data_IF_161788397880
#
_entry.id   IF_161788397880
#
_cell.length_a   1.000
_cell.length_b   1.000
_cell.length_c   1.000
_cell.angle_alpha   90.00
_cell.angle_beta   90.00
_cell.angle_gamma   90.00
#
_symmetry.space_group_name_H-M   'P 1'
#
loop_
_entity.id
_entity.type
_entity.pdbx_description
1 polymer ?
#
# COMPACT_ATOMS: atom_id res chain seq x y z
N UNK A 1 -52.59 83.68 8.93
CA UNK A 1 -51.29 83.42 9.02
C UNK A 1 -51.81 81.87 7.84
N UNK A 2 -51.42 81.27 6.97
CA UNK A 2 -51.46 80.36 6.49
C UNK A 2 -50.55 80.14 5.39
N UNK A 3 -49.56 79.62 5.43
CA UNK A 3 -48.36 79.44 4.46
C UNK A 3 -48.46 77.98 3.94
N UNK A 4 -49.18 77.88 2.56
CA UNK A 4 -49.38 76.68 2.00
C UNK A 4 -47.58 76.49 1.84
N UNK A 5 -47.57 75.67 2.00
CA UNK A 5 -46.32 74.85 1.32
C UNK A 5 -46.46 73.97 0.13
N UNK A 6 -46.13 75.08 -0.83
CA UNK A 6 -45.72 74.52 -2.05
C UNK A 6 -44.86 73.13 -2.31
N UNK A 7 -45.31 72.25 -2.08
CA UNK A 7 -44.60 71.00 -2.62
C UNK A 7 -43.63 70.83 -3.96
N UNK A 8 -42.26 70.83 -3.70
CA UNK A 8 -41.93 71.06 -4.87
C UNK A 8 -41.58 69.43 -5.22
N UNK A 9 -42.54 69.08 -6.15
CA UNK A 9 -42.56 67.73 -6.40
C UNK A 9 -41.76 68.08 -7.73
N UNK A 10 -39.64 67.98 -8.29
CA UNK A 10 -39.33 68.03 -9.06
C UNK A 10 -39.45 66.19 -9.46
N UNK A 11 -39.95 66.36 -10.21
CA UNK A 11 -40.48 64.62 -10.32
C UNK A 11 -38.89 64.79 -11.50
N UNK A 12 -38.41 63.50 -11.05
CA UNK A 12 -36.85 63.02 -11.53
C UNK A 12 -37.26 62.78 -12.94
N UNK A 13 -35.69 63.82 -13.30
CA UNK A 13 -35.84 63.84 -14.77
C UNK A 13 -35.63 63.06 -15.34
N UNK A 14 -35.74 62.66 -16.75
CA UNK A 14 -35.80 61.11 -17.58
C UNK A 14 -34.36 60.91 -17.92
N UNK A 15 -33.54 61.90 -17.42
CA UNK A 15 -32.11 61.74 -17.61
C UNK A 15 -31.59 60.79 -16.51
N UNK A 16 -32.14 61.30 -15.45
CA UNK A 16 -32.07 60.74 -14.13
C UNK A 16 -32.23 59.15 -14.06
N UNK A 17 -33.30 58.71 -14.66
CA UNK A 17 -33.91 58.09 -14.05
C UNK A 17 -33.60 56.96 -15.45
N UNK A 18 -32.86 57.36 -16.61
CA UNK A 18 -31.67 56.55 -17.25
C UNK A 18 -31.24 56.08 -16.85
N UNK A 19 -30.14 57.28 -16.52
CA UNK A 19 -28.57 56.87 -15.79
C UNK A 19 -29.39 55.68 -14.28
N UNK A 20 -30.59 55.92 -13.32
CA UNK A 20 -30.57 54.66 -12.58
C UNK A 20 -30.56 53.52 -13.47
N UNK A 21 -31.06 53.52 -14.38
CA UNK A 21 -31.90 52.13 -15.31
C UNK A 21 -30.61 51.56 -15.65
N UNK A 22 -30.02 52.06 -16.47
CA UNK A 22 -28.53 51.74 -16.64
C UNK A 22 -27.68 51.42 -15.98
N UNK A 23 -27.23 52.22 -14.36
CA UNK A 23 -26.55 51.72 -13.74
C UNK A 23 -27.14 50.08 -13.10
N UNK A 24 -28.28 50.31 -12.55
CA UNK A 24 -28.75 49.09 -12.03
C UNK A 24 -28.39 47.62 -13.19
N UNK A 25 -28.89 48.08 -14.06
CA UNK A 25 -28.81 47.29 -15.28
C UNK A 25 -27.57 46.48 -15.40
N UNK A 26 -26.31 47.33 -14.96
CA UNK A 26 -24.67 47.19 -15.27
C UNK A 26 -24.47 46.23 -14.06
N UNK A 27 -24.72 46.83 -12.67
CA UNK A 27 -24.64 46.22 -11.52
C UNK A 27 -25.40 44.69 -11.23
N UNK A 28 -26.65 44.49 -11.71
CA UNK A 28 -27.08 43.00 -12.22
C UNK A 28 -26.39 42.41 -12.92
N UNK A 29 -26.17 42.84 -13.82
CA UNK A 29 -25.24 41.88 -15.17
C UNK A 29 -23.50 41.17 -14.29
N UNK A 30 -23.12 42.24 -13.93
CA UNK A 30 -22.11 42.19 -12.46
C UNK A 30 -21.98 40.87 -11.67
N UNK A 31 -23.22 40.87 -10.83
CA UNK A 31 -23.71 40.26 -10.39
C UNK A 31 -24.14 38.75 -10.69
N UNK A 32 -24.75 38.58 -11.88
CA UNK A 32 -25.10 37.58 -12.41
C UNK A 32 -23.44 37.00 -12.99
N UNK A 33 -22.59 37.44 -13.50
CA UNK A 33 -21.37 37.03 -14.20
C UNK A 33 -20.27 36.53 -12.56
N UNK A 34 -20.55 37.09 -11.49
CA UNK A 34 -20.29 36.47 -10.24
C UNK A 34 -20.78 35.37 -9.85
N UNK A 35 -22.07 35.17 -9.90
CA UNK A 35 -22.97 34.12 -9.30
C UNK A 35 -22.58 32.76 -10.52
N UNK A 36 -22.61 32.77 -11.79
CA UNK A 36 -22.20 31.84 -12.55
C UNK A 36 -21.10 31.26 -12.40
N UNK A 37 -19.57 32.54 -12.21
CA UNK A 37 -18.39 32.28 -11.70
C UNK A 37 -18.36 30.89 -10.16
N UNK A 38 -19.28 31.60 -9.23
CA UNK A 38 -19.35 31.04 -8.18
C UNK A 38 -20.27 29.41 -8.31
N UNK A 39 -21.15 29.39 -9.13
CA UNK A 39 -21.85 28.10 -9.22
C UNK A 39 -21.02 27.35 -10.05
N UNK A 40 -20.06 27.85 -11.33
CA UNK A 40 -19.15 26.60 -11.70
C UNK A 40 -18.20 26.17 -11.15
N UNK A 41 -17.20 27.62 -10.52
CA UNK A 41 -16.44 27.16 -9.09
C UNK A 41 -16.77 25.81 -7.93
N UNK A 42 -17.95 26.09 -7.59
CA UNK A 42 -18.57 24.96 -6.62
C UNK A 42 -18.88 23.62 -7.18
N UNK A 43 -19.56 23.91 -8.31
CA UNK A 43 -19.55 22.51 -9.26
C UNK A 43 -18.59 22.03 -9.40
N UNK A 44 -17.31 22.17 -9.65
CA UNK A 44 -16.24 21.83 -10.12
C UNK A 44 -15.50 21.63 -8.93
N UNK A 45 -15.74 21.90 -7.91
CA UNK A 45 -15.05 21.25 -6.04
C UNK A 45 -16.01 20.35 -5.99
N UNK A 46 -17.15 20.06 -6.08
CA UNK A 46 -18.07 18.94 -5.99
C UNK A 46 -17.69 18.06 -6.69
N UNK A 47 -17.74 17.80 -7.70
CA UNK A 47 -17.13 17.25 -8.74
C UNK A 47 -15.89 16.40 -8.48
N UNK A 48 -14.62 17.15 -7.86
CA UNK A 48 -13.76 16.58 -7.41
C UNK A 48 -13.48 15.98 -6.38
N UNK A 49 -14.17 16.65 -5.37
CA UNK A 49 -14.35 16.21 -4.02
C UNK A 49 -15.18 14.78 -3.91
N UNK A 50 -16.09 14.39 -5.46
CA UNK A 50 -16.54 13.03 -5.26
C UNK A 50 -15.79 11.67 -5.96
N UNK A 51 -15.13 12.56 -7.05
CA UNK A 51 -14.11 11.86 -7.99
C UNK A 51 -12.98 11.14 -6.68
N UNK A 52 -12.52 12.10 -5.88
CA UNK A 52 -11.64 11.98 -4.56
C UNK A 52 -12.45 10.53 -3.63
N UNK A 53 -13.16 10.79 -3.40
CA UNK A 53 -13.70 9.82 -2.27
C UNK A 53 -14.32 8.60 -3.04
N UNK A 54 -14.29 8.84 -4.15
CA UNK A 54 -14.49 7.23 -5.14
C UNK A 54 -13.26 6.58 -5.14
N UNK A 55 -12.25 7.16 -5.50
CA UNK A 55 -10.82 7.02 -5.58
C UNK A 55 -10.47 5.76 -3.96
N UNK A 56 -10.70 7.41 -3.09
CA UNK A 56 -10.42 6.92 -1.52
C UNK A 56 -11.54 5.49 -0.94
N UNK A 57 -12.50 5.21 -1.37
CA UNK A 57 -13.50 3.78 -1.44
C UNK A 57 -12.72 2.83 -2.02
N UNK A 58 -12.04 3.08 -3.07
CA UNK A 58 -11.40 2.09 -4.42
C UNK A 58 -10.20 1.33 -3.34
N UNK A 59 -9.29 2.04 -2.69
CA UNK A 59 -8.30 2.19 -2.32
C UNK A 59 -8.51 1.28 -1.49
N UNK A 60 -9.57 1.51 -0.66
CA UNK A 60 -10.23 0.67 0.65
C UNK A 60 -10.69 -0.52 0.18
N UNK A 61 -11.31 -0.50 -1.33
CA UNK A 61 -11.32 -1.92 -1.23
C UNK A 61 -10.48 -2.77 -1.70
N UNK A 62 -9.84 -2.41 -2.48
CA UNK A 62 -8.40 -3.18 -3.11
C UNK A 62 -7.46 -3.45 -1.59
N UNK A 63 -7.02 -2.32 -0.93
CA UNK A 63 -6.55 -3.17 0.76
C UNK A 63 -6.96 -3.98 1.17
N UNK A 64 -8.19 -3.83 1.32
CA UNK A 64 -8.88 -5.13 2.36
C UNK A 64 -8.72 -6.65 0.92
N UNK A 65 -8.78 -6.29 -0.38
CA UNK A 65 -8.33 -7.58 -1.45
C UNK A 65 -6.93 -8.00 -0.99
N UNK A 66 -6.15 -7.00 -1.16
CA UNK A 66 -4.31 -7.49 -1.04
C UNK A 66 -4.44 -7.79 0.25
N UNK A 67 -4.82 -7.47 1.39
CA UNK A 67 -5.12 -7.92 2.87
C UNK A 67 -5.31 -9.44 2.67
N UNK A 68 -6.11 -10.27 1.15
CA UNK A 68 -7.00 -11.60 1.87
C UNK A 68 -6.39 -12.16 0.45
N UNK A 69 -5.32 -12.44 0.25
CA UNK A 69 -4.71 -13.02 -0.81
C UNK A 69 -4.48 -14.09 -0.66
N UNK A 70 -4.70 -14.77 -2.02
CA UNK A 70 -4.72 -16.10 -1.96
C UNK A 70 -3.28 -16.62 -2.16
N UNK A 71 -2.47 -17.17 -1.40
CA UNK A 71 -1.51 -17.89 -1.97
C UNK A 71 -2.03 -19.50 -3.00
N UNK A 72 -1.34 -20.02 -3.63
CA UNK A 72 -1.41 -20.76 -4.52
C UNK A 72 -0.69 -22.20 -4.02
N UNK A 73 -0.18 -22.09 -3.41
CA UNK A 73 0.29 -23.53 -2.49
C UNK A 73 1.13 -23.10 -0.83
N UNK A 74 0.71 -24.08 -0.28
CA UNK A 74 1.13 -23.61 1.47
C UNK A 74 2.87 -23.41 1.50
N UNK A 75 3.98 -23.65 0.72
CA UNK A 75 5.26 -23.35 1.01
C UNK A 75 5.85 -21.85 0.10
N UNK A 76 4.88 -21.43 -1.00
CA UNK A 76 5.41 -20.18 -1.43
C UNK A 76 4.03 -19.23 -1.72
N UNK A 77 4.20 -17.91 -1.25
CA UNK A 77 3.48 -17.35 -1.36
C UNK A 77 3.71 -16.57 -3.29
N UNK A 78 3.01 -16.68 -3.62
CA UNK A 78 2.68 -16.28 -5.40
C UNK A 78 1.41 -15.63 -6.02
N UNK A 79 0.86 -15.29 -4.73
CA UNK A 79 -0.20 -14.19 -5.02
C UNK A 79 -0.53 -13.28 -5.94
N UNK A 80 0.65 -12.33 -5.98
CA UNK A 80 1.19 -11.07 -7.18
C UNK A 80 1.17 -12.06 -8.43
N UNK A 81 0.61 -12.25 -9.73
CA UNK A 81 0.74 -12.23 -10.84
C UNK A 81 1.53 -12.05 -11.80
N UNK A 82 0.99 -10.83 -11.96
CA UNK A 82 1.51 -9.47 -12.70
C UNK A 82 1.37 -8.02 -11.94
N UNK A 83 2.70 -7.73 -11.80
CA UNK A 83 3.50 -5.84 -10.99
C UNK A 83 3.79 -5.03 -12.35
N UNK A 84 2.26 -5.15 -13.47
CA UNK A 84 2.87 -3.51 -14.47
C UNK A 84 2.49 -2.50 -13.38
N UNK A 85 2.93 -1.10 -13.91
CA UNK A 85 2.77 -0.24 -13.64
C UNK A 85 1.22 0.23 -13.21
N UNK A 86 0.63 0.44 -14.30
CA UNK A 86 -0.89 0.37 -14.55
C UNK A 86 -1.97 -0.55 -14.76
N UNK A 87 -1.13 -1.84 -14.43
CA UNK A 87 -1.95 -3.29 -14.67
C UNK A 87 -1.30 -4.28 -13.51
N UNK A 88 -2.29 -4.93 -12.19
CA UNK A 88 -1.96 -5.32 -11.18
C UNK A 88 -2.64 -6.56 -11.12
N UNK A 89 -2.29 -8.13 -11.38
CA UNK A 89 -3.24 -8.96 -11.19
C UNK A 89 -2.64 -9.70 -9.82
N UNK A 90 -3.73 -10.07 -9.41
CA UNK A 90 -3.50 -11.47 -8.44
C UNK A 90 -4.78 -11.77 -7.44
N UNK A 91 -4.20 -12.99 -6.59
CA UNK A 91 -4.73 -14.11 -6.68
C UNK A 91 -5.70 -13.31 -5.55
N UNK A 92 -6.97 -14.07 -4.68
CA UNK A 92 -7.58 -13.25 -3.52
C UNK A 92 -8.86 -14.77 -3.35
N UNK A 93 -9.09 -15.06 -2.11
CA UNK A 93 -9.64 -16.55 -1.49
C UNK A 93 -11.64 -15.55 -1.86
N UNK A 94 -12.32 -16.11 -2.68
CA UNK A 94 -13.37 -16.09 -2.63
C UNK A 94 -14.83 -16.18 -1.15
N UNK A 95 -15.72 -15.23 -1.47
CA UNK A 95 -15.98 -15.54 0.10
C UNK A 95 -16.91 -16.92 0.17
N UNK A 96 -17.50 -17.22 -1.08
CA UNK A 96 -18.13 -18.63 -0.96
C UNK A 96 -17.99 -19.54 -2.10
N UNK A 97 -18.00 -20.62 -1.84
CA UNK A 97 -17.26 -21.92 -2.54
C UNK A 97 -18.32 -22.29 -3.23
N UNK A 98 -18.57 -22.28 -4.59
CA UNK A 98 -19.32 -23.19 -5.52
C UNK A 98 -19.61 -24.36 -5.21
N UNK A 99 -20.68 -24.66 -5.55
CA UNK A 99 -21.35 -26.38 -5.37
C UNK A 99 -20.61 -26.76 -6.22
N UNK A 100 -20.01 -28.03 -6.00
CA UNK A 100 -18.93 -28.97 -6.58
C UNK A 100 -17.91 -28.24 -7.19
N UNK A 101 -17.20 -27.53 -6.56
CA UNK A 101 -16.03 -26.64 -7.60
C UNK A 101 -15.07 -27.32 -7.03
N UNK A 102 -14.01 -27.60 -7.75
CA UNK A 102 -12.76 -28.42 -7.76
C UNK A 102 -11.74 -27.58 -7.62
N UNK A 103 -11.56 -26.02 -7.56
CA UNK A 103 -11.23 -25.30 -7.02
C UNK A 103 -10.71 -25.68 -5.47
N UNK A 104 -9.94 -26.36 -5.12
CA UNK A 104 -10.18 -26.59 -3.73
C UNK A 104 -10.12 -25.06 -2.84
N UNK A 105 -9.25 -24.31 -3.12
CA UNK A 105 -9.11 -23.56 -1.80
C UNK A 105 -9.75 -21.81 -2.30
N UNK A 106 -10.98 -22.04 -3.43
CA UNK A 106 -11.91 -21.14 -3.61
C UNK A 106 -11.30 -19.90 -3.63
N UNK A 107 -10.04 -20.02 -4.97
CA UNK A 107 -9.04 -18.90 -5.10
C UNK A 107 -10.10 -17.58 -6.83
N UNK A 108 -9.87 -16.80 -6.68
CA UNK A 108 -10.52 -16.37 -7.93
C UNK A 108 -8.94 -15.21 -8.45
N UNK A 109 -8.95 -14.46 -9.33
CA UNK A 109 -7.85 -13.42 -10.00
C UNK A 109 -9.12 -12.43 -9.68
N UNK A 110 -7.96 -11.04 -8.96
CA UNK A 110 -8.49 -9.78 -9.38
C UNK A 110 -7.64 -9.21 -10.15
N UNK A 111 -8.02 -8.57 -10.84
CA UNK A 111 -7.24 -7.29 -11.78
C UNK A 111 -7.42 -6.23 -11.19
N UNK A 112 -6.63 -4.97 -11.35
CA UNK A 112 -6.96 -3.68 -11.52
C UNK A 112 -5.99 -2.93 -12.43
N UNK A 113 -6.69 -2.54 -13.77
CA UNK A 113 -6.17 -1.54 -14.43
C UNK A 113 -6.51 -0.05 -15.27
N UNK A 114 -5.55 0.45 -15.34
CA UNK A 114 -6.05 1.80 -16.27
C UNK A 114 -6.14 1.95 -17.35
N UNK A 115 -7.32 2.43 -17.87
CA UNK A 115 -7.30 2.69 -18.85
C UNK A 115 -8.34 4.29 -19.45
N UNK A 116 -7.97 4.71 -20.51
CA UNK A 116 -8.79 6.35 -20.64
C UNK A 116 -9.36 6.74 -19.45
N UNK A 117 -8.22 7.15 -18.49
CA UNK A 117 -8.57 8.03 -17.25
C UNK A 117 -9.11 7.55 -16.38
N UNK A 118 -9.93 6.03 -16.32
CA UNK A 118 -10.66 5.16 -15.52
C UNK A 118 -9.44 4.27 -15.21
N UNK A 119 -9.78 3.66 -13.51
CA UNK A 119 -9.20 2.42 -13.06
C UNK A 119 -10.67 1.41 -13.24
N UNK A 120 -10.22 -0.02 -13.88
CA UNK A 120 -11.10 -0.66 -13.43
C UNK A 120 -10.65 -2.01 -12.80
N UNK A 121 -11.84 -2.37 -12.23
CA UNK A 121 -11.52 -3.57 -11.32
C UNK A 121 -12.17 -4.98 -11.99
N UNK A 122 -11.71 -5.56 -12.79
CA UNK A 122 -12.09 -7.10 -13.40
C UNK A 122 -11.54 -8.68 -12.00
N UNK A 123 -12.61 -9.88 -12.12
CA UNK A 123 -12.45 -10.47 -11.74
C UNK A 123 -12.38 -11.87 -13.09
N UNK A 124 -11.54 -12.55 -12.30
CA UNK A 124 -11.76 -14.14 -13.09
C UNK A 124 -12.23 -15.41 -11.96
N UNK A 125 -13.20 -15.96 -12.54
CA UNK A 125 -13.58 -17.07 -11.58
C UNK A 125 -13.71 -17.96 -12.23
N UNK A 126 -13.74 -19.30 -12.05
CA UNK A 126 -13.50 -20.75 -12.18
C UNK A 126 -13.65 -21.89 -11.15
N UNK A 127 -14.02 -22.99 -11.50
CA UNK A 127 -14.66 -23.33 -10.66
C UNK A 127 -13.73 -24.57 -10.85
N UNK A 128 -12.92 -25.36 -11.99
CA UNK A 128 -11.91 -25.92 -12.39
C UNK A 128 -11.01 -26.33 -11.45
N UNK A 129 -10.11 -26.95 -11.47
CA UNK A 129 -9.00 -27.84 -10.09
C UNK A 129 -7.75 -26.43 -10.70
N UNK A 130 -7.81 -26.25 -11.77
CA UNK A 130 -6.64 -24.94 -12.32
C UNK A 130 -7.51 -24.04 -13.29
N UNK A 131 -6.64 -22.49 -13.24
CA UNK A 131 -7.12 -21.85 -14.49
C UNK A 131 -6.30 -21.06 -15.03
N UNK A 132 -5.56 -21.04 -16.19
CA UNK A 132 -5.21 -20.17 -16.75
C UNK A 132 -5.17 -18.95 -16.76
N UNK A 133 -3.97 -18.08 -16.66
CA UNK A 133 -4.21 -16.93 -16.83
C UNK A 133 -4.56 -15.78 -17.76
N UNK A 134 -5.83 -15.45 -17.52
CA UNK A 134 -6.82 -14.47 -18.47
C UNK A 134 -5.24 -13.46 -19.46
N UNK A 135 -6.07 -13.31 -20.75
CA UNK A 135 -5.02 -12.22 -21.46
C UNK A 135 -5.47 -10.68 -20.83
N UNK A 136 -4.67 -10.13 -20.45
CA UNK A 136 -4.32 -9.23 -20.05
C UNK A 136 -3.46 -7.82 -20.74
N UNK A 137 -3.90 -8.00 -22.02
CA UNK A 137 -3.40 -6.42 -23.11
C UNK A 137 -3.92 -5.82 -23.35
N UNK A 138 -5.38 -5.61 -22.86
CA UNK A 138 -5.47 -4.19 -22.93
C UNK A 138 -6.93 -3.58 -21.57
N UNK A 139 -6.77 -2.94 -21.34
CA UNK A 139 -7.67 -2.53 -19.99
C UNK A 139 -9.35 -1.54 -20.56
N UNK A 140 -9.86 -1.89 -20.08
CA UNK A 140 -10.70 -3.30 -19.86
C UNK A 140 -10.28 -4.10 -21.14
N UNK A 141 -10.14 -5.12 -20.29
CA UNK A 141 -10.48 -6.86 -21.50
C UNK A 141 -11.70 -6.88 -21.41
N UNK A 142 -12.00 -7.06 -22.39
CA UNK A 142 -13.58 -7.68 -22.61
C UNK A 142 -13.83 -8.82 -22.27
N UNK A 143 -15.01 -9.20 -21.12
CA UNK A 143 -15.17 -9.87 -20.64
C UNK A 143 -15.11 -11.52 -21.05
N UNK A 144 -16.37 -11.30 -22.69
CA UNK A 144 -16.83 -12.87 -23.55
C UNK A 144 -15.22 -13.36 -24.12
N UNK A 145 -14.06 -12.68 -24.36
CA UNK A 145 -12.84 -13.13 -24.69
C UNK A 145 -11.63 -13.46 -24.42
N UNK A 146 -11.27 -12.50 -22.84
CA UNK A 146 -10.44 -13.07 -22.15
C UNK A 146 -10.03 -13.27 -21.25
N UNK A 147 -11.37 -14.18 -20.71
CA UNK A 147 -11.30 -14.74 -19.88
C UNK A 147 -11.33 -14.32 -18.30
N UNK A 148 -11.89 -12.86 -18.26
CA UNK A 148 -12.06 -12.11 -17.45
C UNK A 148 -13.73 -12.04 -17.38
N UNK A 149 -14.18 -12.90 -16.21
CA UNK A 149 -15.67 -12.94 -15.82
C UNK A 149 -16.52 -11.59 -15.57
N UNK A 150 -16.05 -10.73 -14.75
CA UNK A 150 -16.95 -9.33 -14.68
C UNK A 150 -15.34 -8.27 -14.75
N UNK A 151 -16.67 -7.10 -15.50
CA UNK A 151 -15.16 -5.86 -15.15
C UNK A 151 -16.05 -4.34 -15.02
N UNK A 152 -15.78 -3.87 -13.88
CA UNK A 152 -16.61 -2.24 -13.75
C UNK A 152 -15.03 -1.55 -13.00
N UNK A 153 -16.07 -0.40 -13.58
CA UNK A 153 -14.79 1.26 -13.33
C UNK A 153 -15.12 1.24 -11.75
N UNK A 154 -13.76 1.32 -11.27
CA UNK A 154 -13.97 1.58 -9.79
C UNK A 154 -13.76 3.42 -8.97
N UNK A 155 -12.74 3.66 -10.18
CA UNK A 155 -12.47 5.26 -10.04
C UNK A 155 -12.57 5.93 -11.53
N UNK A 156 -12.81 6.96 -11.36
CA UNK A 156 -12.48 7.91 -12.20
C UNK A 156 -11.80 9.64 -12.68
N UNK A 157 -11.69 9.60 -13.64
CA UNK A 157 -10.96 11.26 -13.59
C UNK A 157 -9.58 10.73 -13.08
N UNK A 158 -8.88 9.44 -13.16
CA UNK A 158 -7.85 9.99 -13.34
C UNK A 158 -6.60 10.40 -14.17
N UNK A 159 -6.09 11.14 -14.31
CA UNK A 159 -4.99 12.03 -14.51
C UNK A 159 -3.80 11.74 -14.81
N UNK A 160 -2.88 10.22 -14.16
CA UNK A 160 -1.92 9.61 -14.36
C UNK A 160 -0.93 9.97 -15.56
N UNK A 161 -1.97 9.46 -16.85
CA UNK A 161 -0.94 9.56 -17.67
C UNK A 161 -0.66 8.48 -18.06
N UNK A 162 0.79 8.69 -18.32
CA UNK A 162 1.74 7.54 -18.21
C UNK A 162 2.35 7.06 -16.97
N UNK A 163 2.15 7.94 -15.62
CA UNK A 163 2.58 8.25 -14.22
C UNK A 163 1.94 6.71 -13.98
N UNK A 164 2.88 5.70 -13.43
CA UNK A 164 2.89 4.42 -12.43
C UNK A 164 1.68 4.73 -11.69
N UNK A 165 0.67 3.71 -11.39
CA UNK A 165 -0.35 4.17 -10.57
C UNK A 165 0.12 2.72 -9.52
N UNK A 166 0.41 1.93 -9.66
CA UNK A 166 1.30 0.95 -8.73
C UNK A 166 2.71 1.16 -8.84
N UNK A 167 3.04 0.99 -7.42
CA UNK A 167 4.71 0.80 -6.81
C UNK A 167 4.94 -0.29 -6.56
N UNK A 168 5.65 -0.76 -6.11
CA UNK A 168 6.34 -2.28 -5.71
C UNK A 168 7.56 -1.85 -5.00
N UNK A 169 7.96 -2.71 -3.71
CA UNK A 169 8.87 -2.68 -3.16
C UNK A 169 9.79 -3.72 -3.91
N UNK A 170 9.34 -4.45 -4.87
CA UNK A 170 10.37 -5.44 -5.73
C UNK A 170 9.48 -5.40 -7.02
N UNK A 171 10.64 -6.17 -8.06
CA UNK A 171 10.41 -6.31 -9.12
C UNK A 171 10.02 -7.38 -9.52
N UNK A 172 10.71 -8.96 -8.60
CA UNK A 172 10.30 -10.10 -8.43
C UNK A 172 9.24 -10.58 -7.49
N UNK A 173 7.57 -10.68 -8.25
CA UNK A 173 6.82 -11.23 -7.82
C UNK A 173 6.66 -12.00 -6.36
N UNK A 174 7.38 -12.93 -6.51
CA UNK A 174 7.68 -13.77 -4.61
C UNK A 174 8.29 -12.98 -3.66
N UNK A 175 8.76 -11.82 -4.17
CA UNK A 175 9.56 -10.82 -3.13
C UNK A 175 8.80 -9.79 -2.88
N UNK A 176 7.29 -9.54 -3.59
CA UNK A 176 6.69 -8.32 -3.05
C UNK A 176 5.93 -8.31 -1.76
N UNK A 177 6.16 -7.39 -1.28
CA UNK A 177 5.31 -7.45 0.35
C UNK A 177 4.70 -6.43 0.32
N UNK A 178 5.18 -5.11 -0.22
CA UNK A 178 4.09 -3.96 -0.21
C UNK A 178 4.25 -3.52 -1.69
N UNK A 179 2.79 -2.89 -1.94
CA UNK A 179 2.08 -2.29 -2.88
C UNK A 179 1.58 -1.22 -2.65
N UNK A 180 1.87 -0.11 -3.41
CA UNK A 180 1.57 1.39 -2.70
C UNK A 180 0.77 1.96 -4.44
N UNK A 181 -0.58 1.76 -4.09
CA UNK A 181 -1.25 2.57 -5.29
C UNK A 181 -1.47 4.15 -5.04
N UNK A 182 -1.05 5.38 -6.10
CA UNK A 182 -0.97 6.64 -6.61
C UNK A 182 -1.96 6.49 -7.23
N UNK A 183 -2.97 7.19 -6.86
CA UNK A 183 -4.20 8.14 -7.87
C UNK A 183 -4.28 9.47 -8.10
N UNK A 184 -3.92 10.07 -9.05
CA UNK A 184 -4.06 11.41 -9.70
C UNK A 184 -5.15 11.52 -10.15
N UNK A 185 -6.14 12.58 -9.20
CA UNK A 185 -7.18 12.79 -9.52
C UNK A 185 -7.62 14.70 -10.61
N UNK A 186 -8.23 14.83 -11.20
CA UNK A 186 -8.05 15.53 -11.86
C UNK A 186 -9.65 15.82 -12.96
N UNK A 187 -10.76 16.34 -12.26
CA UNK A 187 -11.96 16.89 -13.34
C UNK A 187 -11.45 17.36 -14.16
N UNK A 188 -10.88 18.82 -14.30
CA UNK A 188 -11.29 19.77 -15.65
C UNK A 188 -9.17 20.49 -15.35
N UNK A 189 -8.77 19.62 -16.12
CA UNK A 189 -7.57 19.59 -16.41
C UNK A 189 -7.14 21.18 -16.80
N UNK A 190 -6.09 21.77 -16.30
CA UNK A 190 -6.09 23.29 -16.40
C UNK A 190 -6.72 24.35 -15.72
N UNK A 191 -7.49 24.22 -14.71
CA UNK A 191 -8.73 24.80 -14.24
C UNK A 191 -8.64 24.36 -12.33
N UNK A 192 -9.10 25.21 -11.85
CA UNK A 192 -9.28 25.16 -10.28
C UNK A 192 -10.62 24.45 -10.36
N UNK A 193 -10.63 22.78 -9.59
CA UNK A 193 -9.46 22.77 -8.63
C UNK A 193 -8.23 22.54 -9.34
N UNK A 194 -7.28 21.99 -8.50
CA UNK A 194 -6.11 20.88 -9.14
C UNK A 194 -6.18 20.17 -8.30
N UNK A 195 -5.33 18.91 -9.81
CA UNK A 195 -4.69 17.82 -9.52
C UNK A 195 -4.23 17.47 -7.92
N UNK A 196 -5.11 16.15 -7.53
CA UNK A 196 -5.02 15.83 -6.19
C UNK A 196 -4.40 14.13 -6.21
N UNK A 197 -3.45 14.19 -5.43
CA UNK A 197 -2.84 12.85 -5.59
C UNK A 197 -3.40 12.22 -3.94
N UNK A 198 -4.02 11.05 -4.22
CA UNK A 198 -4.56 10.09 -3.31
C UNK A 198 -3.35 8.66 -3.38
N UNK A 199 -2.79 8.21 -2.26
CA UNK A 199 -2.41 7.24 -1.90
C UNK A 199 -2.27 6.43 -1.32
N UNK A 200 -2.20 5.27 -0.96
CA UNK A 200 -2.16 4.45 0.29
C UNK A 200 -1.10 2.87 -0.33
N UNK A 201 -0.10 3.09 0.82
CA UNK A 201 0.40 1.72 1.19
C UNK A 201 -0.23 0.64 1.43
N UNK A 202 0.10 -0.28 1.35
CA UNK A 202 -0.78 -1.68 1.79
C UNK A 202 0.70 -2.80 1.95
N UNK A 203 0.61 -3.13 3.12
CA UNK A 203 1.52 -4.48 3.15
C UNK A 203 0.94 -5.90 3.41
N UNK A 204 1.55 -6.83 2.70
CA UNK A 204 1.09 -8.04 1.94
C UNK A 204 1.64 -9.61 3.38
N UNK A 205 0.86 -8.70 3.69
CA UNK A 205 1.34 -10.13 5.43
C UNK A 205 1.43 -11.21 4.93
N UNK A 206 0.69 -11.88 4.38
CA UNK A 206 0.62 -13.20 3.68
C UNK A 206 1.46 -13.35 2.36
N UNK A 207 2.22 -12.46 1.84
CA UNK A 207 3.09 -12.67 1.07
C UNK A 207 4.84 -13.16 1.98
N UNK A 208 4.56 -12.41 3.01
CA UNK A 208 6.28 -12.37 4.17
C UNK A 208 6.34 -13.72 4.29
N UNK A 209 7.59 -14.13 4.36
CA UNK A 209 7.89 -15.49 4.67
C UNK A 209 9.28 -15.24 5.81
N UNK A 210 9.08 -15.94 6.67
CA UNK A 210 9.58 -16.52 7.80
C UNK A 210 11.30 -16.43 7.39
N UNK A 211 11.80 -15.34 8.26
CA UNK A 211 13.43 -15.05 8.17
C UNK A 211 14.26 -16.43 7.98
N UNK A 212 15.79 -16.76 7.71
CA UNK A 212 16.28 -17.45 7.81
C UNK A 212 17.84 -16.83 9.00
N UNK A 213 17.28 -17.76 9.96
CA UNK A 213 18.72 -17.17 10.70
C UNK A 213 19.37 -18.40 11.09
N UNK A 214 20.80 -17.96 10.44
CA UNK A 214 22.11 -17.94 10.53
C UNK A 214 23.21 -17.64 10.74
N UNK A 215 24.53 -18.24 11.55
CA UNK A 215 25.39 -17.03 12.38
C UNK A 215 26.66 -18.38 12.59
N UNK A 216 27.33 -17.50 12.55
CA UNK A 216 28.93 -18.48 13.26
C UNK A 216 29.32 -17.85 14.32
N UNK A 217 30.05 -18.67 15.37
CA UNK A 217 30.64 -18.39 16.76
C UNK A 217 32.10 -18.65 16.39
N UNK A 218 32.73 -17.72 16.90
CA UNK A 218 33.94 -17.69 17.15
C UNK A 218 34.82 -17.33 18.28
N UNK A 219 35.45 -18.10 19.25
CA UNK A 219 35.99 -17.88 20.00
C UNK A 219 37.54 -17.18 19.88
N UNK A 220 37.90 -15.60 20.44
CA UNK A 220 39.39 -15.05 20.11
C UNK A 220 39.79 -14.57 21.43
N UNK A 221 41.10 -15.08 22.25
CA UNK A 221 41.33 -14.45 23.17
C UNK A 221 40.10 -14.96 24.29
N UNK A 222 40.01 -13.40 24.73
CA UNK A 222 38.88 -13.50 26.18
C UNK A 222 37.41 -13.32 25.67
N UNK A 223 37.33 -13.70 23.74
CA UNK A 223 35.72 -13.07 23.85
C UNK A 223 35.58 -14.30 22.81
N UNK A 224 34.48 -14.09 23.07
CA UNK A 224 33.39 -15.09 21.86
C UNK A 224 32.96 -13.96 20.75
N UNK A 225 33.45 -13.62 19.58
CA UNK A 225 32.66 -13.40 18.21
C UNK A 225 31.58 -14.00 17.71
N UNK A 226 30.06 -13.69 17.65
CA UNK A 226 29.04 -13.85 17.13
C UNK A 226 28.98 -13.18 16.07
N UNK A 227 28.73 -13.83 14.99
CA UNK A 227 28.20 -13.18 13.64
C UNK A 227 27.02 -13.86 12.86
N UNK A 228 26.06 -12.90 13.14
CA UNK A 228 24.78 -13.38 12.11
C UNK A 228 24.49 -12.85 11.00
N UNK A 229 25.77 -12.62 9.90
CA UNK A 229 25.78 -12.07 8.32
C UNK A 229 25.18 -13.05 7.56
N UNK A 230 25.09 -14.12 8.01
CA UNK A 230 24.61 -15.40 7.33
C UNK A 230 23.08 -15.58 7.40
N UNK A 231 22.41 -14.48 7.92
CA UNK A 231 20.91 -14.86 8.46
C UNK A 231 20.45 -13.55 7.32
N UNK A 232 19.35 -14.49 6.10
CA UNK A 232 18.48 -13.70 5.31
C UNK A 232 16.86 -13.68 5.73
N UNK A 233 16.73 -12.49 5.01
CA UNK A 233 15.11 -12.71 4.89
C UNK A 233 14.68 -13.41 3.32
N UNK A 234 13.70 -13.95 2.90
CA UNK A 234 13.82 -14.28 1.91
C UNK A 234 13.19 -13.39 0.71
N UNK A 235 12.80 -11.97 1.59
CA UNK A 235 12.05 -10.58 0.59
C UNK A 235 13.06 -9.85 0.42
N UNK A 236 14.19 -10.21 1.59
CA UNK A 236 15.40 -9.08 1.47
C UNK A 236 15.49 -7.81 2.32
N UNK A 237 14.19 -8.06 3.64
CA UNK A 237 14.00 -7.17 4.46
C UNK A 237 15.23 -7.02 5.20
N UNK A 238 15.09 -5.47 6.25
CA UNK A 238 15.99 -5.83 7.10
C UNK A 238 15.86 -6.69 8.37
N UNK A 239 16.92 -7.27 8.83
CA UNK A 239 16.78 -8.12 10.08
C UNK A 239 17.04 -7.35 11.72
N UNK A 240 16.30 -7.85 12.33
CA UNK A 240 16.72 -7.33 13.90
C UNK A 240 17.09 -8.51 14.68
N UNK A 241 18.50 -8.12 15.66
CA UNK A 241 19.09 -9.56 15.98
C UNK A 241 18.94 -9.62 17.21
N UNK A 242 18.87 -11.34 18.04
CA UNK A 242 18.69 -11.15 19.69
C UNK A 242 19.75 -12.22 19.64
N UNK A 243 20.58 -12.20 20.54
CA UNK A 243 21.34 -13.11 20.80
C UNK A 243 21.16 -14.00 22.20
N UNK A 244 21.04 -14.81 21.99
CA UNK A 244 20.54 -15.78 23.29
C UNK A 244 21.56 -16.78 23.90
N UNK A 245 21.80 -17.09 24.81
CA UNK A 245 22.97 -18.35 25.67
C UNK A 245 21.39 -19.20 26.46
N UNK A 246 21.96 -20.49 25.80
CA UNK A 246 20.99 -21.62 26.09
C UNK A 246 21.66 -22.42 27.36
N UNK A 247 23.27 -22.84 27.71
CA UNK A 247 23.76 -23.20 28.29
C UNK A 247 25.09 -22.62 28.61
N UNK A 248 25.62 -23.20 29.86
CA UNK A 248 27.04 -22.66 29.99
C UNK A 248 27.53 -23.75 31.28
N UNK A 249 28.61 -24.56 30.86
CA UNK A 249 29.18 -25.54 31.17
C UNK A 249 29.65 -25.45 32.47
N UNK A 250 29.87 -24.20 32.64
CA UNK A 250 30.15 -23.89 34.23
C UNK A 250 29.47 -23.16 34.84
N UNK A 251 28.77 -23.55 36.43
CA UNK A 251 27.94 -22.27 36.86
C UNK A 251 28.82 -20.91 37.08
N UNK A 252 27.98 -19.53 37.09
CA UNK A 252 28.14 -18.99 37.16
C UNK A 252 29.54 -17.71 36.25
N UNK A 253 29.74 -18.59 35.24
CA UNK A 253 30.56 -18.58 34.10
C UNK A 253 30.00 -17.67 32.98
N UNK A 254 28.75 -16.33 33.40
CA UNK A 254 28.29 -15.61 32.38
C UNK A 254 27.69 -16.55 31.22
N UNK A 255 26.23 -16.72 31.50
CA UNK A 255 24.90 -17.42 30.44
C UNK A 255 23.63 -16.13 30.66
N UNK A 256 23.64 -15.30 30.71
CA UNK A 256 21.88 -14.43 30.52
C UNK A 256 21.42 -14.58 29.23
N UNK A 257 20.21 -14.81 29.49
CA UNK A 257 19.05 -15.42 28.32
C UNK A 257 19.38 -14.52 27.18
N UNK A 258 19.00 -13.32 27.51
CA UNK A 258 19.87 -12.85 26.33
C UNK A 258 21.04 -12.52 26.45
N UNK A 259 22.23 -12.14 25.64
CA UNK A 259 23.52 -11.58 25.51
C UNK A 259 23.41 -10.75 24.83
N UNK A 260 23.08 -10.40 23.71
CA UNK A 260 22.99 -9.01 23.27
C UNK A 260 22.18 -8.55 21.68
N UNK A 261 22.23 -7.57 21.19
CA UNK A 261 22.00 -7.42 19.85
C UNK A 261 22.64 -6.65 18.49
N UNK A 262 22.18 -7.39 17.40
CA UNK A 262 22.88 -6.35 16.29
C UNK A 262 23.14 -7.72 15.59
N UNK A 263 23.91 -7.35 14.15
CA UNK A 263 24.26 -8.57 13.24
C UNK A 263 25.45 -8.69 14.00
N UNK A 264 26.36 -8.26 14.01
CA UNK A 264 27.82 -8.68 14.91
C UNK A 264 27.90 -8.26 16.18
N UNK A 265 28.11 -9.60 17.63
CA UNK A 265 28.57 -9.14 18.56
C UNK A 265 29.48 -9.49 19.39
N UNK A 266 30.36 -8.91 20.24
CA UNK A 266 31.53 -8.98 21.04
C UNK A 266 30.88 -9.20 22.26
N UNK A 267 30.88 -10.98 22.93
CA UNK A 267 30.59 -11.56 24.57
C UNK A 267 31.68 -11.76 24.66
N UNK A 268 31.97 -10.98 26.31
CA UNK A 268 32.63 -11.24 27.35
C UNK A 268 32.78 -12.11 28.22
N UNK A 269 32.06 -13.89 27.97
CA UNK A 269 31.98 -14.56 29.60
C UNK A 269 33.54 -14.54 29.85
N UNK A 270 33.16 -15.47 31.24
CA UNK A 270 34.32 -16.25 31.38
C UNK A 270 34.47 -17.40 30.70
N UNK A 271 35.53 -17.79 30.95
CA UNK A 271 36.45 -19.64 30.42
C UNK A 271 34.92 -20.81 30.60
N UNK A 272 34.61 -21.07 29.80
CA UNK A 272 33.57 -21.79 29.79
C UNK A 272 33.05 -22.15 27.84
N UNK A 273 32.32 -23.63 28.20
CA UNK A 273 31.79 -24.07 27.08
C UNK A 273 30.21 -23.57 27.02
N UNK A 274 29.98 -22.72 25.98
CA UNK A 274 28.19 -21.91 26.32
C UNK A 274 27.68 -22.58 24.82
N UNK A 275 26.60 -22.59 25.04
CA UNK A 275 25.26 -23.21 23.94
C UNK A 275 25.38 -21.24 23.32
N UNK A 276 25.16 -21.33 22.29
CA UNK A 276 24.61 -19.89 21.53
C UNK A 276 23.26 -20.20 20.47
N UNK A 277 22.20 -19.49 20.53
CA UNK A 277 21.60 -19.24 19.53
C UNK A 277 21.56 -18.03 18.86
N UNK A 278 21.37 -17.69 17.54
CA UNK A 278 20.26 -16.36 17.15
C UNK A 278 18.84 -16.32 16.78
N UNK A 279 18.26 -15.16 17.73
CA UNK A 279 17.24 -15.21 16.80
C UNK A 279 16.77 -13.97 16.17
N UNK A 280 16.34 -13.96 14.71
CA UNK A 280 16.30 -13.07 13.98
C UNK A 280 14.78 -12.67 13.67
N UNK A 281 14.46 -10.98 13.67
CA UNK A 281 12.88 -10.91 13.72
C UNK A 281 13.23 -9.88 12.20
N UNK A 282 12.09 -10.27 11.48
CA UNK A 282 11.97 -9.11 10.31
C UNK A 282 10.78 -8.13 10.49
N UNK A 283 10.41 -7.19 9.80
CA UNK A 283 10.19 -5.71 10.36
C UNK A 283 8.23 -6.24 10.29
N UNK A 284 7.72 -7.61 9.55
CA UNK A 284 6.17 -7.92 9.86
C UNK A 284 6.09 -8.43 10.92
N UNK A 285 7.35 -9.00 11.70
CA UNK A 285 7.61 -9.81 13.34
C UNK A 285 7.00 -10.96 13.22
N UNK A 286 7.75 -11.87 12.08
CA UNK A 286 8.12 -12.94 11.65
C UNK A 286 9.40 -13.26 11.98
N UNK A 287 9.54 -14.70 13.36
CA UNK A 287 11.07 -14.74 13.33
C UNK A 287 11.44 -16.19 13.21
N UNK A 288 12.60 -16.47 13.33
CA UNK A 288 13.31 -17.56 13.64
C UNK A 288 14.45 -17.49 14.33
N UNK A 289 14.11 -18.79 15.16
CA UNK A 289 15.82 -18.80 16.18
C UNK A 289 16.75 -20.70 15.45
N UNK A 290 17.84 -20.08 15.36
CA UNK A 290 18.72 -21.04 14.86
C UNK A 290 18.82 -22.11 15.79
N UNK A 291 19.27 -23.17 15.40
CA UNK A 291 19.88 -24.01 16.04
C UNK A 291 20.95 -23.84 17.03
N UNK A 292 21.21 -24.63 18.02
CA UNK A 292 22.28 -24.22 19.07
C UNK A 292 23.26 -24.61 18.67
N UNK A 293 24.59 -23.35 18.99
CA UNK A 293 25.72 -23.92 18.49
C UNK A 293 26.35 -23.94 19.64
N UNK A 294 27.47 -24.81 19.85
CA UNK A 294 28.55 -24.64 21.03
C UNK A 294 29.70 -24.04 20.87
N UNK A 295 30.21 -22.82 21.74
CA UNK A 295 31.16 -22.68 21.55
C UNK A 295 32.12 -22.67 23.30
N UNK A 296 33.31 -22.74 22.88
CA UNK A 296 34.23 -22.98 23.84
C UNK A 296 35.04 -21.72 24.30
N UNK A 297 35.47 -21.39 25.29
CA UNK A 297 36.14 -20.18 25.43
C UNK A 297 37.41 -20.52 26.50
N UNK A 298 38.56 -20.97 26.10
CA UNK A 298 39.42 -21.41 26.77
C UNK A 298 39.81 -20.74 28.17
N UNK A 299 40.23 -21.34 29.03
CA UNK A 299 41.08 -20.41 30.00
C UNK A 299 42.02 -21.61 30.79
N UNK A 300 42.71 -20.97 32.18
CA UNK A 300 43.99 -21.74 32.43
C UNK A 300 43.39 -22.99 33.23
N UNK A 301 42.08 -23.86 33.56
CA UNK A 301 41.08 -24.67 33.83
C UNK A 301 40.56 -25.21 33.08
N UNK A 302 39.93 -24.60 32.02
CA UNK A 302 39.23 -25.02 30.83
C UNK A 302 39.90 -25.29 29.56
N UNK A 303 40.23 -26.30 29.51
CA UNK A 303 40.12 -26.62 28.00
C UNK A 303 39.28 -27.35 26.82
N UNK A 304 39.37 -26.64 25.74
CA UNK A 304 38.54 -26.83 24.50
C UNK A 304 39.65 -27.89 23.43
#
# INVERSE_FOLDING_TARGET
>A
MSKRFARDESGFQLIELMVVVTLTIVVMSAVLLLLENFQTTTRANELQNDSQEQARRTLGLMARELRNLASPTNELPEAVERNGPQDLIFLSAAKTKPNLSLNVRNTHRVRYCVGSGRLYRQEHNWTTATASLPAANTCPATATTNGWTTGRVVAQDLSNGTRAVFSYDSTTLTRITEITPRLHIDTTPGASPAETTIETGMYLRNQNRVPTAAFSATASGIEIVLDGSDSSDPEGQVLTYEWLCTSASTPGSGCPKTIGTGPVYHWRPGAGTYGVRLKVTDPAGLTQTSATKSVCLAGIVVSC
#
